data_IF_481254082659
#
_entry.id   IF_481254082659
#
_cell.length_a   1.000
_cell.length_b   1.000
_cell.length_c   1.000
_cell.angle_alpha   90.00
_cell.angle_beta   90.00
_cell.angle_gamma   90.00
#
_symmetry.space_group_name_H-M   'P 1'
#
loop_
_entity.id
_entity.type
_entity.pdbx_description
1 polymer ?
#
# COMPACT_ATOMS: atom_id res chain seq x y z
N UNK A 1 -8.87 14.98 -10.99
CA UNK A 1 -8.53 13.85 -9.79
C UNK A 1 -6.98 13.36 -9.37
N UNK A 2 -6.32 13.28 -7.96
CA UNK A 2 -5.51 12.40 -7.77
C UNK A 2 -5.94 11.06 -8.10
N UNK A 3 -5.07 9.72 -8.44
CA UNK A 3 -5.44 8.57 -8.22
C UNK A 3 -5.90 8.03 -7.00
N UNK A 4 -5.42 8.61 -5.82
CA UNK A 4 -6.16 8.44 -4.89
C UNK A 4 -7.46 8.36 -4.18
N UNK A 5 -8.19 9.30 -5.24
CA UNK A 5 -9.65 9.39 -5.28
C UNK A 5 -10.57 8.35 -6.22
N UNK A 6 -9.65 8.07 -7.15
CA UNK A 6 -9.88 6.91 -7.96
C UNK A 6 -9.61 5.85 -7.38
N UNK A 7 -8.65 5.48 -6.55
CA UNK A 7 -9.09 4.08 -5.43
C UNK A 7 -10.08 4.24 -4.07
N UNK A 8 -9.85 5.52 -3.74
CA UNK A 8 -10.78 5.59 -2.34
C UNK A 8 -11.67 5.58 -2.85
N UNK A 9 -12.58 5.50 -4.16
CA UNK A 9 -13.99 5.52 -4.27
C UNK A 9 -14.76 6.78 -4.02
N UNK A 10 -14.54 7.65 -3.52
CA UNK A 10 -14.90 9.10 -3.07
C UNK A 10 -15.51 9.79 -4.28
N UNK A 11 -16.18 9.07 -5.21
CA UNK A 11 -17.25 9.78 -6.02
C UNK A 11 -18.48 9.70 -5.70
N UNK A 12 -19.07 10.67 -4.91
CA UNK A 12 -20.42 10.80 -4.42
C UNK A 12 -21.81 9.58 -4.99
N UNK A 13 -21.82 10.43 -6.33
CA UNK A 13 -22.59 9.57 -7.35
C UNK A 13 -22.30 8.09 -7.85
N UNK A 14 -21.27 7.19 -6.95
CA UNK A 14 -21.07 6.41 -7.64
C UNK A 14 -20.67 4.86 -6.61
N UNK A 15 -20.72 5.73 -5.61
CA UNK A 15 -20.23 4.40 -4.41
C UNK A 15 -19.40 3.06 -4.68
N UNK A 16 -20.33 2.40 -4.09
CA UNK A 16 -19.46 0.82 -3.81
C UNK A 16 -19.18 0.75 -5.34
N UNK A 17 -20.43 0.41 -6.54
CA UNK A 17 -19.71 0.09 -7.26
C UNK A 17 -18.60 0.22 -8.34
N UNK A 18 -18.22 1.71 -7.96
CA UNK A 18 -17.17 2.20 -8.85
C UNK A 18 -15.95 2.02 -7.86
N UNK A 19 -15.64 2.03 -6.76
CA UNK A 19 -14.40 1.10 -5.68
C UNK A 19 -14.18 -0.21 -6.54
N UNK A 20 -15.53 -0.75 -6.66
CA UNK A 20 -15.33 -2.54 -7.00
C UNK A 20 -14.62 -2.13 -8.29
N UNK A 21 -15.11 -1.55 -9.54
CA UNK A 21 -14.30 -1.70 -10.58
C UNK A 21 -13.07 -1.25 -10.62
N UNK A 22 -12.71 -0.08 -10.02
CA UNK A 22 -11.21 0.14 -9.89
C UNK A 22 -10.47 -0.82 -8.71
N UNK A 23 -10.72 -1.02 -8.02
CA UNK A 23 -10.04 -2.28 -7.24
C UNK A 23 -9.56 -3.34 -8.18
N UNK A 24 -10.80 -3.94 -8.98
CA UNK A 24 -10.77 -5.23 -9.58
C UNK A 24 -9.12 -4.69 -10.89
N UNK A 25 -9.28 -2.99 -11.25
CA UNK A 25 -8.41 -3.05 -12.61
C UNK A 25 -7.03 -2.95 -12.10
N UNK A 26 -7.03 -2.57 -10.50
CA UNK A 26 -5.52 -2.60 -9.75
C UNK A 26 -5.28 -4.44 -9.75
N UNK A 27 -6.11 -5.11 -9.46
CA UNK A 27 -5.89 -6.75 -9.42
C UNK A 27 -5.10 -7.15 -10.29
N UNK A 28 -3.30 -7.71 -10.13
CA UNK A 28 -2.22 -7.88 -10.51
C UNK A 28 -2.80 -9.46 -11.33
N UNK A 29 -3.01 -10.40 -10.17
CA UNK A 29 -3.98 -11.82 -10.97
C UNK A 29 -3.47 -12.57 -10.32
N UNK A 30 -2.58 -12.52 -9.42
CA UNK A 30 -2.16 -13.55 -8.36
C UNK A 30 -3.17 -13.89 -7.13
N UNK A 31 -3.97 -14.57 -6.61
CA UNK A 31 -4.58 -14.01 -5.33
C UNK A 31 -4.20 -13.70 -3.97
N UNK A 32 -3.36 -14.22 -3.78
CA UNK A 32 -2.30 -13.75 -2.36
C UNK A 32 -1.80 -12.49 -2.33
N UNK A 33 -1.44 -12.07 -3.52
CA UNK A 33 -0.64 -10.58 -3.63
C UNK A 33 -2.15 -9.76 -3.89
N UNK A 34 -3.04 -10.22 -4.56
CA UNK A 34 -4.09 -9.08 -4.78
C UNK A 34 -4.95 -9.49 -3.06
N UNK A 35 -4.91 -9.98 -2.28
CA UNK A 35 -5.72 -9.67 -0.82
C UNK A 35 -4.95 -9.31 -0.22
N UNK A 36 -3.09 -9.59 -0.36
CA UNK A 36 -2.37 -8.30 0.51
C UNK A 36 -2.67 -7.09 0.05
N UNK A 37 -2.85 -6.50 -0.77
CA UNK A 37 -3.01 -4.85 -1.36
C UNK A 37 -4.83 -4.41 -0.80
N UNK A 38 -5.60 -5.48 -0.98
CA UNK A 38 -6.94 -5.35 -0.07
C UNK A 38 -6.88 -5.24 1.62
N UNK A 39 -5.78 -6.31 2.00
CA UNK A 39 -5.42 -6.00 3.61
C UNK A 39 -4.76 -4.46 3.66
N UNK A 40 -3.97 -4.09 2.82
CA UNK A 40 -2.98 -2.87 2.30
C UNK A 40 -4.14 -1.61 2.93
N UNK A 41 -5.08 -1.69 1.91
CA UNK A 41 -6.02 -0.86 1.56
C UNK A 41 -6.73 -0.61 2.91
N UNK A 42 -7.28 -1.70 3.42
CA UNK A 42 -7.94 -1.57 4.63
C UNK A 42 -7.41 -0.89 5.91
N UNK A 43 -5.95 -1.07 6.26
CA UNK A 43 -5.01 -0.74 6.95
C UNK A 43 -4.92 0.88 6.92
N UNK A 44 -4.84 1.09 5.78
CA UNK A 44 -5.11 2.87 5.52
C UNK A 44 -6.32 3.70 5.78
N UNK A 45 -7.50 2.48 5.37
CA UNK A 45 -8.62 3.16 5.65
C UNK A 45 -8.62 3.30 7.21
N UNK A 46 -7.97 2.44 8.21
CA UNK A 46 -8.05 2.09 9.43
C UNK A 46 -7.04 3.40 10.19
N UNK A 47 -6.05 3.88 8.97
CA UNK A 47 -5.14 4.61 9.38
C UNK A 47 -6.22 6.31 9.27
N UNK A 48 -6.72 5.90 8.63
CA UNK A 48 -7.72 7.16 8.56
C UNK A 48 -8.43 7.80 9.65
N UNK A 49 -9.33 6.65 10.12
CA UNK A 49 -10.32 6.72 11.44
C UNK A 49 -9.29 6.69 12.66
N UNK A 50 -8.29 6.50 12.67
CA UNK A 50 -7.48 6.29 13.82
C UNK A 50 -7.44 7.54 14.59
N UNK A 51 -8.31 7.20 16.15
CA UNK A 51 -7.42 8.64 16.82
C UNK A 51 -6.40 9.04 17.34
N UNK A 52 -6.49 9.99 17.16
CA UNK A 52 -4.60 10.99 18.06
C UNK A 52 -4.40 10.51 19.95
N UNK A 53 -5.99 9.82 20.12
CA UNK A 53 -5.72 9.76 21.67
C UNK A 53 -5.55 8.50 21.66
N UNK A 54 -5.10 7.87 22.31
CA UNK A 54 -4.37 6.94 22.77
C UNK A 54 -5.40 5.73 23.56
N UNK A 55 -6.53 6.27 24.34
CA UNK A 55 -7.38 5.47 25.14
C UNK A 55 -8.56 5.52 24.56
N UNK A 56 -9.11 5.70 22.96
CA UNK A 56 -10.35 5.72 22.85
C UNK A 56 -10.77 5.03 21.07
N UNK A 57 -9.89 3.78 21.09
CA UNK A 57 -10.02 2.87 20.17
C UNK A 57 -8.49 2.86 19.37
N UNK A 58 -8.78 1.79 18.30
CA UNK A 58 -7.07 1.97 17.70
C UNK A 58 -6.51 3.14 17.83
N UNK A 59 -4.89 3.56 17.98
CA UNK A 59 -4.08 4.22 18.45
C UNK A 59 -3.75 4.36 16.79
N UNK A 60 -3.24 5.40 16.20
CA UNK A 60 -2.63 6.26 15.48
C UNK A 60 -1.67 5.63 15.15
N UNK A 61 -0.62 5.43 16.14
CA UNK A 61 0.72 4.96 16.35
C UNK A 61 0.44 3.62 15.94
N UNK A 62 -0.62 3.03 16.58
CA UNK A 62 -0.47 1.19 16.42
C UNK A 62 -0.82 1.07 15.12
N UNK A 63 -1.58 1.74 14.59
CA UNK A 63 -2.23 1.27 12.93
C UNK A 63 -0.69 1.40 12.39
N UNK A 64 -0.10 2.68 12.40
CA UNK A 64 0.72 2.91 11.83
C UNK A 64 1.93 2.24 11.30
N UNK A 65 2.42 1.56 12.23
CA UNK A 65 3.45 -0.07 12.94
C UNK A 65 2.93 -0.92 12.11
N UNK A 66 1.68 -1.20 12.08
CA UNK A 66 0.83 -2.25 11.47
C UNK A 66 1.32 -2.37 10.30
N UNK A 67 1.23 -0.94 8.88
CA UNK A 67 1.21 -1.24 8.21
C UNK A 67 2.70 -1.23 7.40
N UNK A 68 3.57 -0.67 8.53
CA UNK A 68 4.87 -1.38 8.00
C UNK A 68 5.05 -2.73 8.11
N UNK A 69 4.92 -3.32 9.36
CA UNK A 69 4.79 -4.80 9.35
C UNK A 69 3.96 -5.85 8.09
N UNK A 70 2.75 -4.92 7.84
CA UNK A 70 1.87 -5.71 6.64
C UNK A 70 3.15 -5.44 5.17
N UNK A 71 3.86 -4.44 5.02
CA UNK A 71 4.61 -4.09 3.86
C UNK A 71 5.92 -4.72 3.70
N UNK A 72 6.81 -4.83 4.77
CA UNK A 72 7.42 -6.01 5.35
C UNK A 72 6.86 -7.66 4.70
N UNK A 73 6.21 -8.04 4.80
CA UNK A 73 5.44 -9.59 4.33
C UNK A 73 5.18 -9.16 3.24
N UNK A 74 4.43 -8.48 2.98
CA UNK A 74 3.83 -8.24 1.32
C UNK A 74 5.18 -8.06 0.29
N UNK A 75 5.76 -7.58 1.12
CA UNK A 75 7.56 -7.14 -0.47
C UNK A 75 8.43 -8.09 -0.67
N UNK A 76 8.29 -9.08 0.83
CA UNK A 76 9.10 -10.77 0.89
C UNK A 76 8.14 -11.43 -0.26
N UNK A 77 7.07 -11.76 0.43
CA UNK A 77 6.48 -12.38 -0.77
C UNK A 77 6.16 -11.95 -2.88
N UNK A 78 6.21 -10.49 -3.03
CA UNK A 78 6.73 -10.26 -4.54
C UNK A 78 7.74 -10.75 -4.37
N UNK A 79 8.71 -10.22 -4.09
CA UNK A 79 10.17 -11.38 -4.58
C UNK A 79 10.09 -12.36 -4.56
N UNK A 80 9.46 -13.06 -4.00
CA UNK A 80 9.65 -14.68 -4.24
C UNK A 80 8.89 -14.98 -5.95
N UNK A 81 8.09 -14.19 -5.78
CA UNK A 81 6.99 -14.16 -7.34
C UNK A 81 8.10 -13.73 -8.59
N UNK A 82 8.71 -12.50 -8.14
CA UNK A 82 9.46 -12.29 -8.97
C UNK A 82 10.77 -13.50 -10.03
N UNK A 83 11.13 -14.33 -9.32
CA UNK A 83 11.66 -15.69 -10.17
C UNK A 83 10.75 -16.60 -10.35
N UNK A 84 9.07 -16.56 -9.77
CA UNK A 84 8.49 -17.57 -10.29
C UNK A 84 8.07 -17.34 -11.65
N UNK A 85 7.51 -15.90 -11.80
CA UNK A 85 7.35 -15.13 -13.14
C UNK A 85 8.01 -14.81 -14.27
N UNK A 86 9.53 -15.14 -13.77
CA UNK A 86 10.68 -14.72 -14.87
C UNK A 86 10.26 -13.20 -15.25
N UNK A 87 10.70 -12.78 -14.50
CA UNK A 87 10.58 -10.70 -14.46
C UNK A 87 11.87 -10.31 -14.66
N UNK A 88 12.51 -9.54 -15.62
CA UNK A 88 13.58 -9.38 -16.40
C UNK A 88 14.18 -8.57 -14.90
N UNK A 89 15.75 -9.03 -14.91
CA UNK A 89 16.59 -8.32 -13.74
C UNK A 89 15.95 -7.41 -13.67
N UNK A 90 15.96 -6.04 -14.77
CA UNK A 90 16.33 -4.94 -14.23
C UNK A 90 14.81 -4.39 -13.69
N UNK A 91 13.95 -4.79 -13.87
CA UNK A 91 12.52 -4.83 -13.70
C UNK A 91 12.41 -5.28 -11.76
N UNK A 92 13.44 -6.39 -11.87
CA UNK A 92 13.44 -7.16 -10.50
C UNK A 92 13.94 -5.72 -9.57
N UNK A 93 15.37 -5.20 -9.84
CA UNK A 93 16.18 -4.35 -9.45
C UNK A 93 15.42 -3.32 -8.92
N UNK A 94 14.48 -2.63 -9.77
CA UNK A 94 13.92 -1.57 -9.76
C UNK A 94 13.15 -1.81 -8.73
N UNK A 95 11.93 -2.48 -8.85
CA UNK A 95 10.88 -3.01 -7.75
C UNK A 95 12.08 -3.32 -6.34
N UNK A 96 12.15 -3.57 -6.28
CA UNK A 96 13.15 -4.46 -5.05
C UNK A 96 13.78 -2.62 -4.50
N UNK A 97 14.28 -1.71 -5.19
CA UNK A 97 14.64 -0.68 -4.92
C UNK A 97 13.37 0.18 -4.47
N UNK A 98 12.65 0.21 -4.66
CA UNK A 98 11.16 1.02 -4.42
C UNK A 98 10.82 0.41 -3.29
N UNK A 99 10.92 -1.19 -3.07
CA UNK A 99 10.23 -1.74 -1.63
C UNK A 99 11.16 -1.36 -0.40
N UNK A 100 12.58 -1.44 -0.85
CA UNK A 100 13.72 -0.62 0.32
C UNK A 100 13.17 0.78 0.54
N UNK A 101 13.08 1.58 -0.76
CA UNK A 101 12.61 3.14 -0.35
C UNK A 101 11.42 3.11 0.95
N UNK A 102 10.49 2.55 0.65
CA UNK A 102 9.43 2.95 1.43
C UNK A 102 9.32 2.01 2.86
N UNK A 103 10.16 1.01 3.04
CA UNK A 103 10.61 0.97 4.52
C UNK A 103 11.43 1.53 5.35
N UNK A 104 12.10 2.17 4.85
CA UNK A 104 13.22 3.58 4.92
C UNK A 104 12.42 4.47 5.46
N UNK A 105 11.51 4.95 4.76
CA UNK A 105 10.50 5.97 4.64
C UNK A 105 9.54 5.55 5.71
N UNK A 106 9.14 4.77 5.51
CA UNK A 106 7.77 4.15 6.95
C UNK A 106 8.66 4.32 7.98
N UNK A 107 9.52 3.79 8.19
CA UNK A 107 10.35 3.65 9.63
C UNK A 107 10.41 5.01 10.03
N UNK A 108 11.28 6.20 8.96
CA UNK A 108 11.71 7.18 9.77
C UNK A 108 10.14 8.06 10.23
N UNK A 109 9.47 8.08 9.25
CA UNK A 109 8.25 8.43 9.70
C UNK A 109 7.55 8.24 10.67
N UNK A 110 7.95 6.59 10.79
CA UNK A 110 7.04 6.07 12.38
C UNK A 110 8.02 6.77 13.70
N UNK A 111 9.61 6.32 13.34
CA UNK A 111 10.07 7.16 15.02
C UNK A 111 9.77 8.47 15.11
N UNK A 112 9.63 9.52 13.94
CA UNK A 112 9.28 11.02 13.82
C UNK A 112 8.03 11.12 14.76
N UNK A 113 7.25 10.14 14.46
CA UNK A 113 6.13 10.39 15.17
C UNK A 113 5.76 9.77 16.61
N UNK A 114 6.38 8.71 16.37
CA UNK A 114 6.55 8.29 18.07
C UNK A 114 7.81 9.31 18.83
N UNK A 115 8.24 10.65 18.43
CA UNK A 115 8.85 11.32 18.96
C UNK A 115 8.07 12.29 19.43
N UNK A 116 7.09 12.81 18.33
CA UNK A 116 6.40 13.83 18.30
C UNK A 116 5.15 13.15 17.55
N UNK A 117 4.05 12.94 18.73
CA UNK A 117 2.70 12.44 18.76
C UNK A 117 1.88 13.59 18.08
N UNK A 118 2.26 15.41 18.14
CA UNK A 118 1.22 16.16 17.85
C UNK A 118 1.46 16.35 16.11
N UNK A 119 2.25 15.83 15.35
CA UNK A 119 2.56 15.76 14.15
C UNK A 119 1.12 15.75 13.46
N UNK A 120 0.96 16.58 12.70
CA UNK A 120 0.09 16.43 11.52
C UNK A 120 -0.33 15.37 11.30
N UNK A 121 -1.67 14.51 11.88
CA UNK A 121 -1.87 13.40 11.21
C UNK A 121 -1.92 13.12 9.52
N UNK A 122 -2.66 14.03 9.49
CA UNK A 122 -3.33 14.30 7.73
C UNK A 122 -2.26 14.21 6.55
N UNK A 123 -1.58 15.01 7.03
CA UNK A 123 0.10 14.40 6.35
C UNK A 123 0.94 13.31 6.55
N UNK A 124 0.97 12.99 7.77
CA UNK A 124 1.75 11.27 8.11
C UNK A 124 0.48 10.51 6.74
N UNK A 125 -1.07 10.62 7.22
CA UNK A 125 -1.82 9.69 6.27
C UNK A 125 -1.48 10.04 4.51
N UNK A 126 -1.80 10.96 4.68
CA UNK A 126 -0.71 11.57 2.42
C UNK A 126 0.30 10.59 2.52
N UNK A 127 1.49 10.66 2.92
CA UNK A 127 2.73 10.31 2.62
C UNK A 127 2.74 8.77 2.51
N UNK A 128 2.14 8.18 3.49
CA UNK A 128 2.09 6.57 3.28
C UNK A 128 1.27 6.12 2.06
N UNK A 129 -0.56 6.69 2.17
CA UNK A 129 -0.90 6.50 1.29
C UNK A 129 -0.07 6.68 -0.41
N UNK A 130 0.51 8.17 -0.54
CA UNK A 130 1.73 8.17 -1.54
C UNK A 130 2.81 6.98 -2.14
N UNK A 131 3.04 6.46 -0.76
CA UNK A 131 4.43 5.66 -1.22
C UNK A 131 3.66 4.33 -1.78
N UNK A 132 2.65 3.63 -0.70
CA UNK A 132 2.29 2.70 -1.17
C UNK A 132 1.34 2.56 -2.53
N UNK A 133 0.48 3.46 -2.75
CA UNK A 133 -0.18 3.56 -4.20
C UNK A 133 0.69 4.26 -4.86
N UNK A 134 1.62 4.74 -5.10
CA UNK A 134 2.34 4.88 -6.00
C UNK A 134 3.40 3.92 -6.42
N UNK A 135 3.86 2.74 -5.62
CA UNK A 135 4.47 1.70 -5.90
C UNK A 135 3.57 0.73 -6.48
N UNK A 136 2.30 0.29 -5.91
CA UNK A 136 1.39 -0.40 -6.49
C UNK A 136 0.89 0.03 -8.26
N UNK A 137 1.10 1.37 -8.09
CA UNK A 137 0.79 1.51 -9.93
C UNK A 137 2.19 1.58 -10.98
N UNK A 138 3.09 1.49 -10.40
CA UNK A 138 4.44 1.66 -10.85
C UNK A 138 4.85 0.73 -11.09
N UNK A 139 4.96 -0.62 -10.18
CA UNK A 139 5.76 -1.11 -10.04
C UNK A 139 4.99 -2.74 -9.72
N UNK A 140 3.83 -2.82 -8.51
CA UNK A 140 3.04 -4.01 -8.75
C UNK A 140 2.17 -3.86 -10.16
N UNK A 141 1.92 -3.35 -10.76
CA UNK A 141 0.70 -3.98 -11.85
C UNK A 141 1.80 -3.92 -13.11
N UNK A 142 2.87 -3.93 -12.82
CA UNK A 142 3.82 -4.22 -14.31
C UNK A 142 3.90 -5.68 -14.15
N UNK A 143 3.69 -6.65 -12.81
CA UNK A 143 3.73 -8.15 -12.91
C UNK A 143 2.94 -8.39 -13.67
N UNK A 144 1.48 -7.63 -13.65
CA UNK A 144 0.44 -8.54 -13.76
C UNK A 144 0.66 -9.04 -15.56
N UNK A 145 1.74 -8.58 -16.12
CA UNK A 145 2.06 -8.99 -17.48
C UNK A 145 2.84 -10.27 -17.55
N UNK A 146 3.68 -10.17 -16.96
CA UNK A 146 4.01 -11.67 -16.72
C UNK A 146 3.62 -12.96 -15.71
N UNK A 147 2.59 -12.48 -15.23
CA UNK A 147 1.31 -13.16 -14.48
C UNK A 147 0.60 -14.23 -15.62
N UNK A 148 0.12 -13.00 -16.56
CA UNK A 148 -0.73 -13.29 -17.86
C UNK A 148 -0.08 -14.03 -18.18
N UNK A 149 1.24 -13.77 -18.85
CA UNK A 149 2.00 -15.11 -19.47
C UNK A 149 2.18 -15.97 -19.55
N UNK A 150 1.99 -15.98 -18.39
CA UNK A 150 2.26 -17.82 -17.67
C UNK A 150 1.18 -18.45 -17.74
N UNK A 151 0.02 -18.22 -18.10
CA UNK A 151 -1.12 -19.03 -18.26
C UNK A 151 -1.67 -19.79 -19.95
#
# INVERSE_FOLDING_TARGET
ASWKEFISGKNPDNGGLDSEIRLASLRIGEPSIDDEHESLLNLLHRLQVASPVADKSEGFSTVLNAIGQQLSTHFEHEEEFFKKFGMPDVDVRNHIRSHRQIMRKHASLLADFMKDSSANHEHVLSKVEDWILVHWVQHDLKMKAFILKDT
#
